data_IF_114723405063
#
_entry.id   IF_114723405063
#
_cell.length_a   1.000
_cell.length_b   1.000
_cell.length_c   1.000
_cell.angle_alpha   90.00
_cell.angle_beta   90.00
_cell.angle_gamma   90.00
#
_symmetry.space_group_name_H-M   'P 1'
#
loop_
_entity.id
_entity.type
_entity.pdbx_description
1 polymer ?
#
# COMPACT_ATOMS: atom_id res chain seq x y z
N UNK A 1 28.28 -14.55 -3.92
CA UNK A 1 28.42 -13.36 -3.89
C UNK A 1 27.75 -12.00 -4.76
N UNK A 2 26.93 -11.63 -4.38
CA UNK A 2 26.67 -10.46 -4.99
C UNK A 2 25.95 -10.29 -6.47
N UNK A 3 25.05 -11.08 -6.92
CA UNK A 3 23.93 -10.96 -8.03
C UNK A 3 22.54 -10.88 -7.86
N UNK A 4 21.80 -10.32 -6.14
CA UNK A 4 20.34 -9.97 -5.77
C UNK A 4 20.38 -8.38 -5.61
N UNK A 5 20.84 -7.64 -6.45
CA UNK A 5 20.09 -6.39 -6.75
C UNK A 5 19.63 -6.56 -8.28
N UNK A 6 18.68 -7.26 -8.20
CA UNK A 6 17.49 -6.96 -9.17
C UNK A 6 17.45 -5.28 -8.65
N UNK A 7 17.28 -4.99 -10.27
CA UNK A 7 17.43 -3.05 -9.59
C UNK A 7 15.67 -2.49 -9.20
N UNK A 8 15.47 -2.32 -8.18
CA UNK A 8 14.08 -1.85 -7.90
C UNK A 8 14.29 -0.52 -8.36
N UNK A 9 14.08 0.06 -9.53
CA UNK A 9 14.21 1.36 -10.28
C UNK A 9 12.91 2.27 -9.32
N UNK A 10 12.14 1.74 -8.74
CA UNK A 10 10.91 2.92 -8.10
C UNK A 10 11.59 2.39 -6.33
N UNK A 11 12.27 2.05 -6.06
CA UNK A 11 12.79 1.79 -4.39
C UNK A 11 11.37 1.25 -3.89
N UNK A 12 10.46 0.44 -4.01
CA UNK A 12 9.79 -0.09 -3.11
C UNK A 12 10.22 -1.60 -2.30
N UNK A 13 9.78 -1.52 -1.12
CA UNK A 13 9.93 -3.23 -0.35
C UNK A 13 8.73 -4.17 -0.85
N UNK A 14 8.90 -5.77 -0.98
CA UNK A 14 8.48 -6.27 -1.79
C UNK A 14 6.56 -6.31 -0.55
N UNK A 15 6.79 -5.86 0.05
CA UNK A 15 5.57 -5.59 1.14
C UNK A 15 5.13 -4.41 0.89
N UNK A 16 5.29 -3.79 0.60
CA UNK A 16 4.68 -2.39 -0.45
C UNK A 16 4.24 -2.77 -1.60
N UNK A 17 5.09 -3.56 -2.57
CA UNK A 17 4.33 -3.95 -3.96
C UNK A 17 2.92 -5.17 -3.17
N UNK A 18 3.43 -6.04 -2.41
CA UNK A 18 2.02 -6.34 -2.03
C UNK A 18 1.03 -5.98 -1.56
N UNK A 19 1.63 -4.74 -0.49
CA UNK A 19 -0.01 -3.68 -0.34
C UNK A 19 -0.41 -3.73 -1.88
N UNK A 20 0.56 -2.67 -3.30
CA UNK A 20 -0.40 -2.12 -3.82
C UNK A 20 -1.56 -3.31 -4.31
N UNK A 21 -0.72 -4.79 -4.87
CA UNK A 21 -1.29 -5.44 -5.07
C UNK A 21 -2.86 -5.87 -4.65
N UNK A 22 -2.47 -6.33 -3.07
CA UNK A 22 -3.88 -6.25 -2.56
C UNK A 22 -5.07 -5.04 -2.79
N UNK A 23 -4.63 -3.32 -2.55
CA UNK A 23 -5.42 -2.52 -3.41
C UNK A 23 -6.00 -2.53 -4.15
N UNK A 24 -4.79 -2.84 -5.56
CA UNK A 24 -5.58 -2.84 -7.15
C UNK A 24 -6.84 -3.74 -6.98
N UNK A 25 -6.64 -5.24 -6.65
CA UNK A 25 -7.46 -6.15 -6.16
C UNK A 25 -9.05 -5.57 -5.89
N UNK A 26 -8.91 -4.96 -4.58
CA UNK A 26 -10.28 -4.40 -3.63
C UNK A 26 -10.34 -3.19 -4.25
N UNK A 27 -9.66 -1.87 -4.96
CA UNK A 27 -9.81 -0.84 -4.95
C UNK A 27 -9.75 0.40 -3.80
N UNK A 28 -10.75 0.41 -2.35
CA UNK A 28 -10.62 0.81 -1.62
C UNK A 28 -10.90 -0.02 0.02
N UNK A 29 -9.70 0.16 0.61
CA UNK A 29 -9.51 -0.99 2.15
C UNK A 29 -9.82 0.36 3.14
N UNK A 30 -10.23 -0.08 4.35
CA UNK A 30 -9.43 0.68 5.86
C UNK A 30 -8.25 -0.19 6.46
N UNK A 31 -7.04 0.58 6.70
CA UNK A 31 -6.18 -0.21 7.38
C UNK A 31 -5.98 -1.18 8.21
N UNK A 32 -7.28 -1.19 8.86
CA UNK A 32 -7.50 -2.10 9.84
C UNK A 32 -8.01 -3.66 8.95
N UNK A 33 -8.95 -3.79 8.06
CA UNK A 33 -8.82 -4.65 7.01
C UNK A 33 -7.49 -4.98 6.36
N UNK A 34 -7.17 -4.19 5.73
CA UNK A 34 -5.90 -4.75 4.99
C UNK A 34 -4.62 -5.26 5.90
N UNK A 35 -4.81 -4.95 6.99
CA UNK A 35 -3.58 -5.79 7.77
C UNK A 35 -4.32 -7.13 8.10
N UNK A 36 -5.24 -7.23 8.49
CA UNK A 36 -6.29 -9.00 8.86
C UNK A 36 -5.61 -9.49 7.38
N UNK A 37 -5.98 -9.21 6.63
CA UNK A 37 -5.80 -9.56 5.06
C UNK A 37 -4.85 -10.14 4.79
N UNK A 38 -3.74 -8.85 4.54
CA UNK A 38 -1.95 -9.35 4.63
C UNK A 38 -1.42 -10.57 6.02
N UNK A 39 -2.40 -10.28 6.61
CA UNK A 39 -1.80 -11.23 8.22
C UNK A 39 -0.54 -10.57 8.86
N UNK A 40 -0.21 -9.58 8.65
CA UNK A 40 0.40 -8.24 9.31
C UNK A 40 0.28 -7.26 10.14
N UNK A 41 1.06 -7.11 11.24
CA UNK A 41 0.79 -5.92 12.35
C UNK A 41 0.55 -4.78 11.90
N UNK A 42 -0.18 -4.30 12.17
CA UNK A 42 -0.95 -2.74 12.19
C UNK A 42 -0.11 -1.53 12.06
N UNK A 43 0.93 -1.91 12.68
CA UNK A 43 2.58 -0.98 12.64
C UNK A 43 3.59 -1.25 11.47
N UNK A 44 3.32 -2.56 11.12
CA UNK A 44 3.89 -2.46 9.66
C UNK A 44 3.24 -2.22 8.80
N UNK A 45 2.07 -2.38 8.13
CA UNK A 45 1.40 -1.53 7.42
C UNK A 45 0.56 -0.18 7.14
N UNK A 46 1.06 0.12 8.66
CA UNK A 46 1.12 1.93 8.81
C UNK A 46 2.03 2.70 8.17
N UNK A 47 3.81 1.40 8.22
CA UNK A 47 4.48 2.10 7.65
C UNK A 47 4.73 2.20 6.62
N UNK A 48 4.43 0.63 6.11
CA UNK A 48 4.43 0.17 4.50
C UNK A 48 3.11 2.08 3.99
N UNK A 49 2.08 2.23 4.31
CA UNK A 49 1.59 2.61 3.66
C UNK A 49 1.82 4.45 3.84
N UNK A 50 2.42 4.64 5.10
CA UNK A 50 2.88 5.98 5.09
C UNK A 50 4.10 6.36 3.65
N UNK A 51 5.26 5.13 3.60
CA UNK A 51 5.99 6.00 2.85
C UNK A 51 5.39 5.38 1.39
N UNK A 52 4.19 4.72 0.66
CA UNK A 52 3.58 4.21 -0.32
C UNK A 52 2.91 5.53 -0.46
N UNK A 53 2.53 6.40 0.14
CA UNK A 53 1.63 7.51 0.08
C UNK A 53 2.36 9.13 0.31
N UNK A 54 3.72 8.88 0.60
CA UNK A 54 4.78 9.88 0.23
C UNK A 54 5.30 9.67 -1.08
N UNK A 55 5.46 8.68 -2.19
CA UNK A 55 5.57 8.09 -3.25
C UNK A 55 4.50 8.29 -3.97
N UNK A 56 3.39 8.74 -3.25
CA UNK A 56 2.20 9.26 -4.59
C UNK A 56 1.27 7.55 -5.32
N UNK A 57 1.42 6.63 -4.18
CA UNK A 57 1.33 5.12 -4.84
C UNK A 57 -0.13 4.78 -4.36
N UNK A 58 -0.22 5.45 -2.87
CA UNK A 58 -1.35 5.51 -2.48
C UNK A 58 -2.38 6.69 -1.74
N UNK A 59 -3.48 6.69 -1.88
CA UNK A 59 -3.82 7.84 -1.13
C UNK A 59 -5.13 7.16 -0.51
N UNK A 60 -5.19 7.80 0.61
CA UNK A 60 -6.28 7.96 1.85
C UNK A 60 -7.23 8.76 2.14
N UNK A 61 -8.58 8.99 2.38
CA UNK A 61 -9.17 9.69 2.70
C UNK A 61 -10.28 9.51 3.95
N UNK A 62 -10.74 10.19 4.18
CA UNK A 62 -12.22 10.20 5.45
C UNK A 62 -13.38 8.68 4.82
N UNK A 63 -13.48 7.98 5.49
CA UNK A 63 -14.53 7.05 5.91
C UNK A 63 -16.08 8.37 5.62
N UNK A 64 -17.06 7.54 4.51
CA UNK A 64 -18.07 8.78 4.65
C UNK A 64 -19.16 8.11 5.94
N UNK A 65 -18.76 6.60 6.46
CA UNK A 65 -19.27 6.33 7.42
C UNK A 65 -18.94 6.65 8.38
N UNK A 66 -17.71 6.58 8.97
CA UNK A 66 -17.20 7.35 10.05
C UNK A 66 -15.76 8.10 9.94
N UNK A 67 -16.03 9.62 10.08
CA UNK A 67 -15.37 10.48 9.65
C UNK A 67 -13.80 10.33 10.18
N UNK A 68 -14.05 9.55 11.66
CA UNK A 68 -12.53 8.78 12.12
C UNK A 68 -11.54 8.00 11.26
N UNK A 69 -12.16 7.19 10.76
CA UNK A 69 -11.31 5.93 9.52
C UNK A 69 -11.15 6.67 8.37
N UNK A 70 -9.77 5.93 8.16
CA UNK A 70 -9.23 6.47 6.85
C UNK A 70 -10.02 5.21 6.02
N UNK A 71 -10.01 5.44 4.54
CA UNK A 71 -9.90 4.48 3.32
C UNK A 71 -8.76 4.61 2.66
N UNK A 72 -8.00 3.36 1.93
CA UNK A 72 -6.97 3.98 1.66
C UNK A 72 -7.23 3.07 0.20
N UNK A 73 -6.58 3.61 -1.18
CA UNK A 73 -6.81 3.52 -2.16
C UNK A 73 -5.68 3.26 -2.90
N UNK A 74 -5.33 2.73 -4.08
CA UNK A 74 -3.77 2.93 -5.05
C UNK A 74 -4.60 3.68 -6.24
N UNK A 75 -3.30 4.76 -5.87
CA UNK A 75 -3.44 6.01 -7.41
C UNK A 75 -3.19 5.49 -8.44
N UNK A 76 -3.16 6.07 -9.60
CA UNK A 76 -2.91 5.42 -11.11
C UNK A 76 -1.34 6.02 -10.79
N UNK A 77 -0.41 6.12 -10.35
CA UNK A 77 0.72 6.03 -10.52
C UNK A 77 1.43 4.70 -9.78
N UNK A 78 0.39 4.17 -8.66
CA UNK A 78 0.39 3.31 -8.51
C UNK A 78 0.17 1.64 -8.85
N UNK A 79 -1.05 2.03 -10.17
CA UNK A 79 -1.17 1.19 -10.55
C UNK A 79 -0.08 0.69 -12.06
N UNK A 80 0.59 2.17 -12.14
CA UNK A 80 0.89 1.84 -13.40
C UNK A 80 2.55 1.30 -13.05
N UNK A 81 2.90 1.25 -11.80
CA UNK A 81 3.86 0.33 -10.74
C UNK A 81 3.71 -0.61 -11.00
N UNK A 82 2.38 -1.89 -11.16
CA UNK A 82 2.28 -3.11 -11.00
C UNK A 82 2.19 -3.01 -12.37
N UNK A 83 2.03 -2.53 -13.77
CA UNK A 83 2.19 -2.95 -14.93
C UNK A 83 3.58 -3.28 -15.58
#
# INVERSE_FOLDING_TARGET
VAERSLVNPLDISWLQYDVLLQLDREHEMLPSELSLVMGISRTKLSKALKSLKVMGYVRQTPSKSDGRELRTSITESGRRLLE
#
